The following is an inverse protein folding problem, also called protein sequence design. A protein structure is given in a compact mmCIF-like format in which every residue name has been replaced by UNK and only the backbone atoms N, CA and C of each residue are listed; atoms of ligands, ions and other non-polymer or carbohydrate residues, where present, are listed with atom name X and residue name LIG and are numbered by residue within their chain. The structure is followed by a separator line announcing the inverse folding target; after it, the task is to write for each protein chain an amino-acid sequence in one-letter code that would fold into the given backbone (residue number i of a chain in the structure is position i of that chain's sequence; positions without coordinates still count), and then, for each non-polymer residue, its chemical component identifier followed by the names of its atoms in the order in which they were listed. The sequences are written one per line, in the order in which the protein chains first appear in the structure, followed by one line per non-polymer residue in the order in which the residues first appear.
data_IF_251068321109
#
_entry.id   IF_251068321109
#
_cell.length_a   1.000
_cell.length_b   1.000
_cell.length_c   1.000
_cell.angle_alpha   90.00
_cell.angle_beta   90.00
_cell.angle_gamma   90.00
#
_symmetry.space_group_name_H-M   'P 1'
#
loop_
_entity.id
_entity.type
_entity.pdbx_description
1 polymer ?
#
# COMPACT_ATOMS: atom_id res chain seq x y z
N UNK A 1 -8.29 0.47 13.16
CA UNK A 1 -8.72 0.93 14.47
C UNK A 1 -10.17 1.75 14.24
N UNK A 2 -10.94 0.66 13.27
CA UNK A 2 -12.63 0.91 13.01
C UNK A 2 -13.51 -0.28 12.47
N UNK A 3 -14.42 0.13 13.22
CA UNK A 3 -15.80 -0.59 13.55
C UNK A 3 -15.19 -2.60 13.88
N UNK A 4 -14.03 -2.83 14.14
CA UNK A 4 -13.40 -4.18 14.45
C UNK A 4 -13.31 -4.17 15.94
N UNK A 5 -13.13 -3.06 17.09
CA UNK A 5 -13.07 -2.77 18.43
C UNK A 5 -14.89 -2.66 18.84
N UNK A 6 -15.83 -2.35 17.79
CA UNK A 6 -17.03 -1.55 18.57
C UNK A 6 -18.31 -2.88 18.37
N UNK A 7 -18.13 -4.09 17.61
CA UNK A 7 -19.01 -4.91 17.13
C UNK A 7 -18.55 -6.38 18.20
N UNK A 8 -19.35 -6.92 18.81
CA UNK A 8 -19.19 -8.35 19.69
C UNK A 8 -18.93 -9.39 18.69
N UNK A 9 -17.79 -10.18 19.00
CA UNK A 9 -16.80 -11.16 18.03
C UNK A 9 -17.94 -12.01 17.97
N UNK A 10 -18.22 -12.09 16.58
CA UNK A 10 -19.00 -13.83 16.15
C UNK A 10 -18.30 -14.35 14.64
N UNK A 11 -18.64 -15.05 13.97
CA UNK A 11 -18.03 -15.82 12.38
C UNK A 11 -18.35 -14.74 11.61
N UNK A 12 -19.17 -13.65 11.53
CA UNK A 12 -19.45 -12.80 10.62
C UNK A 12 -18.03 -11.67 10.57
N UNK A 13 -17.73 -11.57 12.16
CA UNK A 13 -16.71 -10.04 12.10
C UNK A 13 -15.18 -10.73 11.50
N UNK A 14 -15.43 -11.85 11.95
CA UNK A 14 -13.83 -12.57 11.16
C UNK A 14 -14.04 -12.86 9.95
N UNK A 15 -14.99 -13.00 9.44
CA UNK A 15 -14.78 -12.85 7.83
C UNK A 15 -14.81 -11.73 7.05
N UNK A 16 -15.92 -10.73 8.01
CA UNK A 16 -15.22 -8.58 7.50
C UNK A 16 -14.03 -8.34 7.83
N UNK A 17 -13.23 -8.83 8.82
CA UNK A 17 -12.10 -8.23 9.39
C UNK A 17 -10.77 -8.98 7.89
N UNK A 18 -11.31 -10.39 7.57
CA UNK A 18 -10.11 -10.70 6.68
C UNK A 18 -10.85 -10.50 5.31
N UNK A 19 -11.88 -10.05 5.15
CA UNK A 19 -12.18 -9.16 3.73
C UNK A 19 -11.76 -8.12 3.60
N UNK A 20 -11.63 -7.05 4.66
CA UNK A 20 -11.12 -5.64 4.66
C UNK A 20 -9.00 -5.49 4.82
N UNK A 21 -8.87 -6.48 5.65
CA UNK A 21 -7.30 -6.91 5.38
C UNK A 21 -7.11 -7.53 3.70
N UNK A 22 -7.29 -8.37 3.27
CA UNK A 22 -7.23 -8.80 1.75
C UNK A 22 -7.60 -7.51 0.64
N UNK A 23 -8.00 -6.76 1.26
CA UNK A 23 -8.75 -5.31 0.17
C UNK A 23 -7.59 -4.44 0.12
N UNK A 24 -7.20 -4.15 1.60
CA UNK A 24 -6.18 -3.40 2.14
C UNK A 24 -4.86 -3.99 1.80
N UNK A 25 -4.06 -4.92 1.80
CA UNK A 25 -3.20 -5.95 0.90
C UNK A 25 -3.06 -5.70 -0.61
N UNK A 26 -4.55 -5.67 -1.38
CA UNK A 26 -4.27 -5.95 -2.72
C UNK A 26 -4.13 -4.99 -3.66
N UNK A 27 -4.69 -3.15 -2.94
CA UNK A 27 -4.56 -2.03 -3.28
C UNK A 27 -3.54 -1.18 -2.29
N UNK A 28 -2.38 -1.09 -1.93
CA UNK A 28 -1.46 -0.46 -1.46
C UNK A 28 -1.15 0.66 -2.50
N UNK A 29 -1.26 1.55 -2.39
CA UNK A 29 -0.86 3.01 -3.30
C UNK A 29 0.41 3.58 -2.91
N UNK A 30 1.50 3.22 -2.90
CA UNK A 30 2.80 4.46 -2.86
C UNK A 30 3.05 5.55 -2.66
N UNK A 31 3.28 6.10 -1.74
CA UNK A 31 3.68 7.62 -1.20
C UNK A 31 4.93 7.50 -2.62
N UNK A 32 5.32 8.55 -3.66
CA UNK A 32 6.43 8.91 -4.37
C UNK A 32 7.39 9.91 -3.50
N UNK A 33 8.00 8.80 -2.64
CA UNK A 33 9.01 9.31 -1.70
C UNK A 33 10.47 9.14 -2.02
N UNK A 34 10.92 9.56 -3.22
CA UNK A 34 12.45 9.51 -3.86
C UNK A 34 13.60 10.16 -2.91
N UNK A 35 14.82 9.66 -2.55
CA UNK A 35 15.36 10.29 -1.98
C UNK A 35 16.93 10.45 -2.12
N UNK A 36 17.55 9.14 -2.96
CA UNK A 36 18.83 9.19 -3.62
C UNK A 36 19.01 7.73 -4.54
N UNK A 37 19.59 7.04 -4.59
CA UNK A 37 19.76 5.92 -5.95
C UNK A 37 18.90 4.94 -6.05
N UNK A 38 18.28 4.76 -4.84
CA UNK A 38 17.43 3.92 -4.22
C UNK A 38 15.93 4.39 -4.85
N UNK A 39 15.54 5.33 -5.67
CA UNK A 39 14.52 6.20 -6.06
C UNK A 39 14.56 6.32 -7.46
N UNK A 40 15.29 5.85 -8.18
CA UNK A 40 15.44 5.15 -9.34
C UNK A 40 15.03 3.89 -9.46
N UNK A 41 15.64 2.62 -8.60
CA UNK A 41 15.25 1.23 -8.53
C UNK A 41 13.80 1.31 -8.38
N UNK A 42 13.02 2.11 -7.37
CA UNK A 42 11.89 2.33 -7.04
C UNK A 42 10.86 2.87 -8.75
N UNK A 43 11.67 3.55 -9.38
CA UNK A 43 10.81 3.61 -10.57
C UNK A 43 10.90 2.34 -11.49
N UNK A 44 12.36 1.84 -11.39
CA UNK A 44 11.87 0.60 -12.44
C UNK A 44 11.45 -0.11 -11.84
N UNK A 45 10.90 -0.54 -10.55
CA UNK A 45 10.06 -1.88 -9.75
C UNK A 45 8.65 -0.36 -10.54
N UNK A 46 8.38 0.02 -11.13
CA UNK A 46 7.21 0.96 -11.85
C UNK A 46 7.29 0.55 -13.28
N UNK A 47 8.16 0.21 -13.91
CA UNK A 47 8.68 0.06 -15.13
C UNK A 47 7.41 -1.58 -15.64
N UNK A 48 7.91 -1.56 -17.05
CA UNK A 48 7.01 -2.40 -17.91
C UNK A 48 7.88 -4.12 -17.62
N UNK A 49 9.01 -3.94 -17.00
CA UNK A 49 10.24 -4.90 -16.78
C UNK A 49 10.00 -5.74 -15.76
N UNK A 50 9.84 -5.22 -14.28
CA UNK A 50 9.47 -5.00 -12.87
C UNK A 50 7.92 -4.14 -12.72
N UNK A 51 6.95 -4.97 -13.29
CA UNK A 51 5.56 -3.94 -13.10
C UNK A 51 4.84 -3.99 -11.49
N UNK A 52 5.04 -3.38 -10.80
CA UNK A 52 4.44 -3.21 -9.15
C UNK A 52 2.71 -3.00 -9.65
N UNK A 53 2.43 -2.43 -10.74
CA UNK A 53 0.93 -2.64 -11.02
C UNK A 53 0.30 -3.79 -11.01
N UNK A 54 0.85 -5.04 -10.74
CA UNK A 54 0.01 -6.15 -10.45
C UNK A 54 -0.37 -6.55 -9.04
N UNK A 55 0.10 -5.99 -8.26
CA UNK A 55 -0.35 -5.95 -7.03
C UNK A 55 -1.25 -4.50 -6.15
N UNK A 56 -1.56 -3.98 -7.81
CA UNK A 56 -2.65 -2.78 -7.03
C UNK A 56 -1.52 -1.47 -6.32
N UNK A 57 -0.70 -1.64 -7.04
CA UNK A 57 0.56 -0.05 -6.55
C UNK A 57 1.06 0.07 -7.84
N UNK A 58 0.06 0.71 -8.72
CA UNK A 58 -0.02 1.03 -10.37
C UNK A 58 0.34 2.65 -10.03
N UNK A 59 -0.48 3.34 -9.19
CA UNK A 59 -0.68 4.87 -9.29
C UNK A 59 0.54 5.19 -7.61
N UNK A 60 1.80 5.34 -8.14
CA UNK A 60 2.29 6.51 -7.18
C UNK A 60 1.86 7.49 -7.16
N UNK A 61 1.60 7.89 -5.56
CA UNK A 61 0.74 9.33 -5.32
C UNK A 61 1.86 10.31 -4.98
N UNK A 62 1.56 11.48 -5.51
CA UNK A 62 2.58 12.64 -5.19
C UNK A 62 2.33 13.53 -3.41
N UNK A 63 0.92 12.80 -3.62
CA UNK A 63 0.70 13.88 -1.81
C UNK A 63 0.36 12.67 -1.16
N UNK A 64 0.88 13.07 0.17
CA UNK A 64 0.80 12.04 1.40
C UNK A 64 -0.80 11.71 2.07
N UNK A 65 -1.72 12.74 1.89
CA UNK A 65 -2.87 12.66 1.98
C UNK A 65 -3.69 11.24 1.33
N UNK A 66 -2.89 10.90 -0.06
CA UNK A 66 -4.14 10.18 -0.98
C UNK A 66 -2.85 8.81 -0.68
N UNK A 67 -1.72 8.73 -0.19
CA UNK A 67 -1.15 7.82 0.12
C UNK A 67 -0.93 6.77 1.20
N UNK A 68 -1.26 5.05 1.47
CA UNK A 68 -1.21 4.73 2.89
C UNK A 68 -0.09 3.83 2.89
N UNK A 69 0.89 3.68 1.73
CA UNK A 69 2.27 3.34 2.03
C UNK A 69 3.23 4.45 1.88
N UNK A 70 4.32 4.66 2.71
CA UNK A 70 5.48 5.39 2.56
C UNK A 70 6.97 4.58 2.17
N UNK A 71 7.48 4.52 1.37
CA UNK A 71 8.42 3.60 0.60
C UNK A 71 9.92 5.02 1.07
N UNK A 72 10.60 4.88 2.17
CA UNK A 72 11.51 5.55 2.50
C UNK A 72 13.00 5.16 1.46
N UNK A 73 12.83 5.40 0.40
CA UNK A 73 13.81 5.13 -1.05
C UNK A 73 14.97 5.84 -0.89
N UNK A 74 16.14 5.77 -0.05
CA UNK A 74 16.93 6.16 -0.52
C UNK A 74 18.15 6.37 1.45
N UNK A 75 19.11 7.08 1.48
CA UNK A 75 19.52 7.91 2.64
C UNK A 75 18.47 8.76 3.76
N UNK A 76 18.49 8.82 4.41
CA UNK A 76 17.72 9.80 5.64
C UNK A 76 19.31 11.01 6.17
#
# INVERSE_FOLDING_TARGET
MGLEEKLPEGIITTQLETLVNWSRENSTWPLLFGLACCAIEMIATGSSRHDISRYGSELFRASPRQADLMIVSGRV
#
